data_IF_344480431238
#
_entry.id   IF_344480431238
#
_cell.length_a   1.000
_cell.length_b   1.000
_cell.length_c   1.000
_cell.angle_alpha   90.00
_cell.angle_beta   90.00
_cell.angle_gamma   90.00
#
_symmetry.space_group_name_H-M   'P 1'
#
loop_
_entity.id
_entity.type
_entity.pdbx_description
1 polymer ?
#
# COMPACT_ATOMS: atom_id res chain seq x y z
N UNK A 1 -15.70 -12.10 -11.75
CA UNK A 1 -14.95 -10.45 -12.20
C UNK A 1 -13.40 -10.65 -11.54
N UNK A 2 -12.92 -11.38 -12.31
CA UNK A 2 -11.32 -11.50 -12.00
C UNK A 2 -10.78 -10.76 -12.72
N UNK A 3 -10.83 -10.28 -14.25
CA UNK A 3 -10.67 -9.73 -15.19
C UNK A 3 -9.97 -8.34 -15.33
N UNK A 4 -10.43 -7.68 -14.60
CA UNK A 4 -10.24 -6.28 -14.29
C UNK A 4 -9.26 -5.84 -13.79
N UNK A 5 -8.73 -6.63 -12.46
CA UNK A 5 -7.68 -6.78 -11.09
C UNK A 5 -6.34 -6.99 -12.18
N UNK A 6 -6.41 -8.03 -12.44
CA UNK A 6 -5.66 -8.62 -13.35
C UNK A 6 -4.95 -7.52 -14.76
N UNK A 7 -6.09 -6.43 -14.83
CA UNK A 7 -5.46 -5.97 -15.88
C UNK A 7 -5.23 -4.64 -15.15
N UNK A 8 -5.75 -4.58 -14.28
CA UNK A 8 -4.98 -2.97 -14.04
C UNK A 8 -3.39 -3.34 -13.58
N UNK A 9 -3.14 -4.67 -12.19
CA UNK A 9 -2.08 -5.10 -12.00
C UNK A 9 -0.95 -4.72 -13.40
N UNK A 10 -1.03 -5.51 -14.46
CA UNK A 10 -0.28 -5.27 -15.65
C UNK A 10 -0.05 -4.17 -15.99
N UNK A 11 -1.60 -2.91 -16.24
CA UNK A 11 -1.25 -1.55 -16.46
C UNK A 11 -0.35 -0.88 -15.36
N UNK A 12 -0.06 -1.30 -14.24
CA UNK A 12 0.75 -0.97 -12.93
C UNK A 12 2.37 -1.50 -13.55
N UNK A 13 2.20 -2.52 -13.75
CA UNK A 13 3.45 -3.36 -13.70
C UNK A 13 4.44 -2.42 -15.40
N UNK A 14 3.62 -1.83 -16.13
CA UNK A 14 3.71 -1.18 -17.46
C UNK A 14 4.18 -0.04 -17.22
N UNK A 15 4.17 0.76 -16.37
CA UNK A 15 4.84 2.38 -16.07
C UNK A 15 6.27 2.53 -15.94
N UNK A 16 6.62 1.42 -15.59
CA UNK A 16 8.20 1.56 -15.03
C UNK A 16 9.07 2.00 -13.51
N UNK A 17 9.76 2.03 -13.09
CA UNK A 17 10.06 2.40 -11.56
C UNK A 17 9.82 3.58 -11.32
N UNK A 18 9.46 4.56 -12.01
CA UNK A 18 9.31 5.94 -11.75
C UNK A 18 7.86 5.95 -11.23
N UNK A 19 7.31 6.31 -10.43
CA UNK A 19 5.71 7.06 -10.14
C UNK A 19 5.16 5.49 -10.27
N UNK A 20 5.47 4.45 -9.57
CA UNK A 20 4.72 3.14 -9.51
C UNK A 20 3.93 3.39 -8.43
N UNK A 21 2.52 2.92 -8.40
CA UNK A 21 1.68 2.79 -7.49
C UNK A 21 1.73 1.81 -6.66
N UNK A 22 2.99 1.58 -5.44
CA UNK A 22 3.45 -0.08 -5.09
C UNK A 22 2.21 -0.27 -3.91
N UNK A 23 1.57 0.98 -3.24
CA UNK A 23 0.70 0.47 -2.12
C UNK A 23 -0.68 -0.32 -3.19
N UNK A 24 -1.01 -0.03 -4.50
CA UNK A 24 -2.34 -0.24 -5.17
C UNK A 24 -1.95 -1.85 -5.65
N UNK A 25 -0.65 -1.82 -6.07
CA UNK A 25 -0.30 -3.08 -6.82
C UNK A 25 0.09 -4.29 -5.55
N UNK A 26 0.17 -4.23 -4.70
CA UNK A 26 0.45 -4.99 -3.42
C UNK A 26 -1.12 -5.09 -3.21
N UNK A 27 -1.41 -4.01 -2.93
CA UNK A 27 -3.62 -4.68 -2.65
C UNK A 27 -4.41 -5.28 -3.68
N UNK A 28 -3.85 -5.25 -5.33
CA UNK A 28 -3.94 -5.89 -6.24
C UNK A 28 -3.34 -7.22 -5.95
N UNK A 29 -2.33 -7.53 -5.37
CA UNK A 29 -1.79 -9.01 -5.41
C UNK A 29 -2.60 -9.43 -4.62
N UNK A 30 -3.32 -8.76 -3.01
CA UNK A 30 -3.76 -9.85 -1.95
C UNK A 30 -5.08 -9.65 -2.52
N UNK A 31 -5.77 -8.97 -3.08
CA UNK A 31 -6.90 -9.29 -3.95
C UNK A 31 -7.05 -10.27 -4.12
N UNK A 32 -6.17 -10.99 -4.94
CA UNK A 32 -5.83 -12.22 -5.93
C UNK A 32 -6.21 -13.34 -4.98
N UNK A 33 -5.72 -13.40 -3.95
CA UNK A 33 -5.65 -14.07 -2.69
C UNK A 33 -6.79 -14.54 -2.33
N UNK A 34 -7.80 -13.05 -1.69
CA UNK A 34 -8.55 -12.93 -1.06
C UNK A 34 -9.48 -12.17 -1.75
N UNK A 35 -10.47 -12.57 -2.46
CA UNK A 35 -11.13 -11.86 -3.82
C UNK A 35 -12.04 -10.62 -2.98
N UNK A 36 -12.69 -11.31 -1.90
CA UNK A 36 -13.61 -10.02 -1.42
C UNK A 36 -12.74 -8.84 -0.47
N UNK A 37 -11.21 -8.56 -1.00
CA UNK A 37 -10.73 -7.58 -0.34
C UNK A 37 -11.24 -6.13 -1.07
N UNK A 38 -11.15 -5.15 -0.33
CA UNK A 38 -12.18 -3.88 -0.50
C UNK A 38 -10.82 -2.89 -1.24
N UNK A 39 -10.20 -3.50 -2.27
CA UNK A 39 -9.14 -2.45 -2.69
C UNK A 39 -8.68 -0.43 -2.39
N UNK A 40 -10.11 -0.24 -2.75
CA UNK A 40 -10.38 0.89 -2.81
C UNK A 40 -10.15 1.81 -0.69
N UNK A 41 -10.94 0.58 -0.26
CA UNK A 41 -11.39 0.89 1.11
C UNK A 41 -9.43 0.98 2.03
N UNK A 42 -8.90 -0.05 1.40
CA UNK A 42 -7.41 -0.17 1.90
C UNK A 42 -6.81 1.06 1.61
N UNK A 43 -6.54 1.41 0.26
CA UNK A 43 -5.46 2.96 -0.33
C UNK A 43 -6.31 3.87 0.87
N UNK A 44 -7.68 4.15 0.80
CA UNK A 44 -7.99 5.15 2.14
C UNK A 44 -7.54 5.10 2.77
N UNK A 45 -7.43 4.00 4.06
CA UNK A 45 -6.78 3.72 4.92
C UNK A 45 -5.56 3.79 4.77
N UNK A 46 -4.74 3.64 4.06
CA UNK A 46 -3.53 3.72 4.34
C UNK A 46 -3.26 5.47 4.43
N UNK A 47 -3.97 6.19 3.12
CA UNK A 47 -3.76 7.95 3.47
C UNK A 47 -3.76 8.35 4.39
N UNK A 48 -5.09 7.74 5.34
CA UNK A 48 -5.30 8.10 6.57
C UNK A 48 -4.11 7.94 7.33
N UNK A 49 -3.05 6.76 7.31
CA UNK A 49 -2.18 6.41 8.47
C UNK A 49 -1.11 7.60 7.75
N UNK A 50 -0.67 7.75 6.90
CA UNK A 50 -0.01 8.78 5.74
C UNK A 50 -0.14 10.11 6.43
N UNK A 51 -1.86 10.56 6.85
CA UNK A 51 -2.18 11.73 7.22
C UNK A 51 -1.71 12.05 8.85
N UNK A 52 -1.74 10.71 9.56
CA UNK A 52 -0.94 10.80 11.08
C UNK A 52 0.46 10.89 11.46
N UNK A 53 1.43 11.18 10.13
CA UNK A 53 2.67 11.09 10.20
C UNK A 53 3.14 12.53 10.16
N UNK A 54 3.72 13.28 11.73
CA UNK A 54 3.85 14.43 11.71
C UNK A 54 5.16 14.30 12.67
N UNK A 55 6.18 15.34 11.73
CA UNK A 55 5.90 15.67 10.64
C UNK A 55 5.93 14.75 9.10
N UNK A 56 5.67 15.39 8.27
CA UNK A 56 5.72 14.18 7.06
C UNK A 56 6.81 14.06 6.24
N UNK A 57 7.93 13.42 7.05
CA UNK A 57 8.65 13.31 6.76
C UNK A 57 9.58 11.53 7.13
N UNK A 58 10.48 11.18 6.51
CA UNK A 58 11.40 10.19 6.42
C UNK A 58 11.08 9.29 7.44
N UNK A 59 11.84 10.75 8.62
CA UNK A 59 12.48 10.64 9.79
C UNK A 59 10.74 10.22 11.11
N UNK A 60 9.84 10.96 10.26
CA UNK A 60 8.84 10.90 11.44
C UNK A 60 8.09 9.71 11.16
N UNK A 61 7.91 9.14 9.86
CA UNK A 61 7.36 7.63 9.52
C UNK A 61 8.18 6.94 10.38
N UNK A 62 10.01 6.94 10.19
CA UNK A 62 10.25 6.00 11.10
C UNK A 62 10.09 6.05 12.74
N UNK A 63 10.18 6.95 13.26
CA UNK A 63 10.13 7.57 14.68
C UNK A 63 8.77 6.87 14.58
N UNK A 64 7.54 6.99 14.21
CA UNK A 64 6.03 6.57 14.28
C UNK A 64 6.06 4.89 14.29
N UNK A 65 6.77 4.21 13.49
CA UNK A 65 6.62 3.16 12.66
C UNK A 65 7.50 2.02 13.87
N UNK A 66 8.51 2.66 14.21
CA UNK A 66 9.49 1.87 14.93
C UNK A 66 9.30 2.28 16.76
N UNK A 67 8.99 3.11 16.55
CA UNK A 67 8.52 3.96 18.35
C UNK A 67 7.25 3.91 18.63
N UNK A 68 6.10 4.27 18.76
CA UNK A 68 4.77 3.92 19.45
C UNK A 68 3.84 2.73 18.56
N UNK A 69 4.26 2.59 17.12
CA UNK A 69 3.78 1.37 16.86
C UNK A 69 4.53 0.00 17.31
N UNK A 70 5.44 0.22 17.78
CA UNK A 70 6.39 -1.19 17.87
C UNK A 70 6.89 -2.02 16.85
N UNK A 71 6.91 -1.61 15.44
CA UNK A 71 7.17 -2.51 14.08
C UNK A 71 8.42 -2.93 14.52
N UNK A 72 9.29 -3.80 14.35
CA UNK A 72 10.66 -4.03 14.30
C UNK A 72 10.99 -5.13 12.75
N UNK A 73 9.83 -4.82 12.05
CA UNK A 73 10.11 -5.73 10.43
C UNK A 73 9.89 -7.01 10.75
N UNK A 74 10.15 -8.31 10.25
CA UNK A 74 10.10 -9.63 10.01
C UNK A 74 11.51 -9.95 10.38
N UNK A 75 11.49 -11.30 11.04
CA UNK A 75 12.69 -11.99 11.81
C UNK A 75 12.29 -13.25 11.27
#
# INVERSE_FOLDING_TARGET
MSASMSQRFRDLMAQGPNGFALDEACLLIAAHARPSLDVGGYLSRLDELAGEILPPTLDGLIDSIFGPHGFHGNT
#
